data_IF_456176857610
#
_entry.id   IF_456176857610
#
_cell.length_a   1.000
_cell.length_b   1.000
_cell.length_c   1.000
_cell.angle_alpha   90.00
_cell.angle_beta   90.00
_cell.angle_gamma   90.00
#
_symmetry.space_group_name_H-M   'P 1'
#
loop_
_entity.id
_entity.type
_entity.pdbx_description
1 polymer ?
#
# COMPACT_ATOMS: atom_id res chain seq x y z
N UNK A 1 1.20 -5.94 7.73
CA UNK A 1 0.11 -5.07 8.54
C UNK A 1 -0.68 -6.48 9.16
N UNK A 2 -1.89 -6.11 9.98
CA UNK A 2 -2.54 -7.69 10.64
C UNK A 2 -3.53 -7.54 9.15
N UNK A 3 -4.84 -8.41 9.01
CA UNK A 3 -5.45 -8.66 8.22
C UNK A 3 -6.92 -7.83 8.35
N UNK A 4 -7.22 -7.34 9.70
CA UNK A 4 -8.06 -5.94 9.95
C UNK A 4 -8.09 -5.10 8.50
N UNK A 5 -6.86 -4.70 8.24
CA UNK A 5 -6.61 -3.90 7.08
C UNK A 5 -7.07 -4.05 5.69
N UNK A 6 -6.77 -5.78 5.51
CA UNK A 6 -7.23 -6.08 4.19
C UNK A 6 -9.08 -6.23 3.97
N UNK A 7 -9.57 -6.31 5.53
CA UNK A 7 -10.93 -6.81 5.60
C UNK A 7 -11.42 -4.79 5.67
N UNK A 8 -10.69 -4.07 6.11
CA UNK A 8 -11.04 -2.71 5.65
C UNK A 8 -11.25 -2.09 4.54
N UNK A 9 -10.29 -2.58 3.76
CA UNK A 9 -10.43 -2.10 1.94
C UNK A 9 -11.08 -2.87 1.44
N UNK A 10 -11.64 -4.27 2.03
CA UNK A 10 -12.67 -4.47 1.30
C UNK A 10 -14.09 -4.42 1.38
N UNK A 11 -14.70 -3.56 2.56
CA UNK A 11 -15.41 -3.37 3.04
C UNK A 11 -16.02 -1.86 2.22
N UNK A 12 -14.42 -0.74 2.65
CA UNK A 12 -14.52 0.31 1.71
C UNK A 12 -14.64 0.49 0.15
N UNK A 13 -14.84 -0.92 -0.22
CA UNK A 13 -14.55 -0.92 -1.61
C UNK A 13 -13.18 -0.53 -2.79
N UNK A 14 -12.04 -0.44 -1.39
CA UNK A 14 -11.32 0.62 -2.20
C UNK A 14 -10.33 -0.58 -2.50
N UNK A 15 -8.89 -0.39 -3.42
CA UNK A 15 -7.80 -1.31 -3.64
C UNK A 15 -6.66 -0.82 -2.36
N UNK A 16 -6.44 -2.21 -2.04
CA UNK A 16 -5.29 -2.28 -1.24
C UNK A 16 -3.99 -3.31 -1.53
N UNK A 17 -2.91 -2.39 -1.62
CA UNK A 17 -1.41 -3.20 -2.42
C UNK A 17 -0.83 -2.80 -0.78
N UNK A 18 0.24 -4.34 -0.80
CA UNK A 18 0.95 -4.99 0.48
C UNK A 18 2.49 -3.77 -0.37
N UNK A 19 2.70 -3.18 0.78
CA UNK A 19 4.39 -2.39 0.55
C UNK A 19 5.38 -3.38 1.22
N UNK A 20 6.12 -3.92 0.57
CA UNK A 20 7.61 -5.04 0.74
C UNK A 20 8.04 -4.30 2.22
N UNK A 21 8.40 -5.03 3.24
CA UNK A 21 8.90 -4.48 4.57
C UNK A 21 10.46 -4.97 4.09
N UNK A 22 11.50 -4.53 4.81
CA UNK A 22 13.18 -4.39 5.06
C UNK A 22 13.01 -6.08 5.31
N UNK A 23 14.46 -5.97 5.80
CA UNK A 23 15.27 -6.85 6.57
C UNK A 23 14.86 -7.11 7.90
N UNK A 24 14.10 -5.89 8.78
CA UNK A 24 13.79 -6.34 9.87
C UNK A 24 12.04 -5.80 9.92
N UNK A 25 12.05 -6.34 8.78
CA UNK A 25 10.09 -5.97 9.15
C UNK A 25 9.33 -5.03 8.90
N UNK A 26 10.29 -4.00 8.57
CA UNK A 26 9.36 -2.47 8.68
C UNK A 26 9.07 -2.02 7.28
N UNK A 27 8.42 -1.41 7.36
CA UNK A 27 7.92 -0.28 6.13
C UNK A 27 9.21 0.54 6.34
N UNK A 28 9.28 0.84 4.73
CA UNK A 28 10.82 2.05 4.23
C UNK A 28 9.92 3.22 3.29
N UNK A 29 10.12 4.32 3.27
CA UNK A 29 10.29 5.19 2.30
C UNK A 29 10.43 4.48 1.19
N UNK A 30 11.22 4.54 0.54
CA UNK A 30 11.74 3.84 -0.30
C UNK A 30 10.70 3.36 -1.16
N UNK A 31 10.15 1.83 -0.40
CA UNK A 31 9.58 1.31 -1.02
C UNK A 31 8.31 1.56 -0.88
N UNK A 32 7.49 2.23 -0.14
CA UNK A 32 6.13 3.04 -0.32
C UNK A 32 6.14 4.01 -1.37
N UNK A 33 7.26 5.07 -1.64
CA UNK A 33 7.61 5.89 -2.76
C UNK A 33 7.63 5.24 -4.02
N UNK A 34 7.99 4.28 -4.26
CA UNK A 34 7.97 3.43 -5.28
C UNK A 34 6.94 2.86 -5.77
N UNK A 35 6.14 2.65 -4.99
CA UNK A 35 4.69 1.95 -4.96
C UNK A 35 3.57 3.54 -5.06
N UNK A 36 3.84 4.58 -4.52
CA UNK A 36 3.29 5.93 -5.01
C UNK A 36 3.14 6.13 -6.32
N UNK A 37 4.76 6.33 -7.05
CA UNK A 37 4.71 7.06 -8.24
C UNK A 37 4.31 5.77 -9.42
N UNK A 38 4.67 4.40 -9.11
CA UNK A 38 4.05 3.61 -10.02
C UNK A 38 2.23 3.55 -10.14
N UNK A 39 1.91 3.79 -8.75
CA UNK A 39 0.82 3.88 -9.21
C UNK A 39 -0.11 5.14 -9.37
N UNK A 40 0.39 6.03 -9.28
CA UNK A 40 0.30 7.11 -9.65
C UNK A 40 0.45 7.51 -11.45
N UNK A 41 1.78 6.50 -11.57
CA UNK A 41 1.71 6.69 -13.09
C UNK A 41 0.57 6.04 -14.18
N UNK A 42 0.28 4.63 -13.11
CA UNK A 42 -0.87 3.99 -13.43
C UNK A 42 -2.83 4.12 -13.91
N UNK A 43 -2.49 6.01 -13.45
CA UNK A 43 -3.90 6.96 -13.13
C UNK A 43 -4.49 6.63 -12.21
N UNK A 44 -3.77 5.77 -10.86
CA UNK A 44 -4.68 5.83 -9.76
C UNK A 44 -4.59 6.76 -8.77
N UNK A 45 -5.13 7.05 -7.85
CA UNK A 45 -4.61 7.92 -6.89
C UNK A 45 -5.02 7.12 -5.42
N UNK A 46 -3.62 7.32 -5.20
CA UNK A 46 -2.91 7.23 -3.22
C UNK A 46 -3.96 8.28 -2.04
N UNK A 47 -4.99 7.00 -1.43
CA UNK A 47 -5.22 8.40 -0.14
C UNK A 47 -4.86 7.67 0.63
N UNK A 48 -4.65 6.50 1.16
CA UNK A 48 -4.18 5.79 2.53
C UNK A 48 -2.74 4.98 2.53
#
# INVERSE_FOLDING_TARGET
AHSSVERAGLIGGVKLKAIPSDGKFAMRASALQEALERDKAEGLIPFF
#
